data_IF_215907421312
#
_entry.id   IF_215907421312
#
_cell.length_a   1.000
_cell.length_b   1.000
_cell.length_c   1.000
_cell.angle_alpha   90.00
_cell.angle_beta   90.00
_cell.angle_gamma   90.00
#
_symmetry.space_group_name_H-M   'P 1'
#
loop_
_entity.id
_entity.type
_entity.pdbx_description
1 polymer ?
#
# COMPACT_ATOMS: atom_id res chain seq x y z
N UNK A 1 37.31 -3.74 -71.94
CA UNK A 1 36.18 -2.44 -71.06
C UNK A 1 35.77 -3.11 -70.10
N UNK A 2 36.08 -3.02 -68.51
CA UNK A 2 35.60 -3.13 -67.24
C UNK A 2 34.35 -3.24 -66.94
N UNK A 3 32.99 -3.01 -66.45
CA UNK A 3 32.68 -2.41 -65.93
C UNK A 3 33.24 -2.10 -64.38
N UNK A 4 33.01 -0.90 -63.55
CA UNK A 4 33.18 -0.56 -62.16
C UNK A 4 31.84 -0.56 -61.58
N UNK A 5 31.84 -1.87 -60.51
CA UNK A 5 30.81 -2.09 -59.33
C UNK A 5 30.85 -1.20 -58.27
N UNK A 6 29.83 -0.50 -58.19
CA UNK A 6 29.74 0.87 -57.19
C UNK A 6 28.68 -0.13 -56.30
N UNK A 7 29.73 -0.30 -54.76
CA UNK A 7 29.31 -0.79 -53.37
C UNK A 7 28.50 0.41 -52.89
N UNK A 8 27.40 0.52 -52.75
CA UNK A 8 26.36 1.05 -51.62
C UNK A 8 26.85 0.36 -50.15
N UNK A 9 27.62 1.41 -49.30
CA UNK A 9 27.52 0.84 -48.19
C UNK A 9 26.37 1.14 -47.17
N UNK A 10 25.21 0.56 -46.77
CA UNK A 10 23.99 1.14 -46.43
C UNK A 10 24.35 1.06 -44.38
N UNK A 11 24.74 2.68 -44.11
CA UNK A 11 24.68 2.68 -42.37
C UNK A 11 23.45 2.51 -42.00
N UNK A 12 23.53 1.18 -41.05
CA UNK A 12 22.07 1.15 -40.17
C UNK A 12 22.51 2.09 -39.08
N UNK A 13 21.54 3.26 -38.54
CA UNK A 13 21.47 4.24 -37.06
C UNK A 13 20.84 2.66 -36.63
N UNK A 14 21.60 2.42 -35.39
CA UNK A 14 21.34 1.99 -33.87
C UNK A 14 21.24 3.35 -33.40
N UNK A 15 19.73 3.28 -32.95
CA UNK A 15 19.06 4.21 -31.84
C UNK A 15 19.41 3.55 -30.78
N UNK A 16 19.97 3.96 -29.47
CA UNK A 16 19.96 2.72 -28.35
C UNK A 16 19.00 3.97 -27.46
N UNK A 17 17.94 3.10 -27.25
CA UNK A 17 17.15 3.70 -26.34
C UNK A 17 17.75 4.29 -24.87
N UNK A 18 17.52 5.28 -24.76
CA UNK A 18 18.09 5.74 -23.08
C UNK A 18 16.94 4.72 -22.37
N UNK A 19 17.57 4.32 -21.27
CA UNK A 19 17.08 3.73 -19.72
C UNK A 19 16.11 4.66 -19.50
N UNK A 20 14.79 4.59 -19.31
CA UNK A 20 13.98 5.14 -18.77
C UNK A 20 14.21 5.55 -17.59
N UNK A 21 14.57 6.86 -16.87
CA UNK A 21 14.77 7.03 -15.31
C UNK A 21 13.51 6.84 -14.90
N UNK A 22 13.14 5.70 -14.42
CA UNK A 22 12.19 5.53 -12.76
C UNK A 22 12.32 6.73 -12.30
N UNK A 23 11.44 8.02 -12.10
CA UNK A 23 11.54 8.81 -11.15
C UNK A 23 11.44 8.51 -9.67
N UNK A 24 13.12 8.66 -9.45
CA UNK A 24 13.31 8.44 -8.29
C UNK A 24 12.42 8.95 -6.66
N UNK A 25 12.08 8.13 -5.99
CA UNK A 25 11.08 7.92 -5.16
C UNK A 25 11.65 9.08 -3.94
N UNK A 26 11.04 10.03 -3.73
CA UNK A 26 11.40 11.47 -2.76
C UNK A 26 10.95 11.26 -1.29
N UNK A 27 9.90 10.35 -1.07
CA UNK A 27 8.86 10.02 -0.61
C UNK A 27 9.70 8.90 0.64
N UNK A 28 9.84 9.23 2.03
CA UNK A 28 10.23 8.17 3.01
C UNK A 28 8.83 7.01 3.15
N UNK A 29 9.78 5.92 3.73
CA UNK A 29 8.24 4.78 3.80
C UNK A 29 7.27 4.82 4.87
N UNK A 30 8.02 6.17 5.50
CA UNK A 30 6.67 6.15 6.50
C UNK A 30 6.20 7.42 5.99
N UNK A 31 6.12 8.16 5.24
CA UNK A 31 5.61 9.21 4.07
C UNK A 31 4.84 8.41 3.95
N UNK A 32 5.09 7.58 2.66
CA UNK A 32 4.14 6.87 1.84
C UNK A 32 3.01 6.13 2.28
N UNK A 33 3.55 5.43 3.42
CA UNK A 33 2.04 4.40 4.62
C UNK A 33 1.18 5.73 5.41
N UNK A 34 2.14 6.80 5.73
CA UNK A 34 1.19 8.09 6.25
C UNK A 34 0.07 8.70 5.20
N UNK A 35 0.11 8.78 4.03
CA UNK A 35 -0.63 9.04 3.06
C UNK A 35 -1.47 7.86 2.73
N UNK A 36 -0.93 6.55 2.47
CA UNK A 36 -2.43 5.73 2.10
C UNK A 36 -3.24 5.55 3.36
N UNK A 37 -2.88 5.23 4.61
CA UNK A 37 -3.51 5.67 5.69
C UNK A 37 -4.36 6.40 5.43
N UNK A 38 -3.86 7.42 5.40
CA UNK A 38 -4.73 8.90 5.85
C UNK A 38 -6.03 8.74 4.57
N UNK A 39 -5.72 8.43 3.41
CA UNK A 39 -6.59 8.29 2.21
C UNK A 39 -7.57 7.14 2.23
N UNK A 40 -7.10 5.53 2.98
CA UNK A 40 -7.77 4.23 3.32
C UNK A 40 -8.88 4.64 4.81
N UNK A 41 -8.20 4.97 5.35
CA UNK A 41 -8.90 4.85 6.74
C UNK A 41 -9.70 5.82 7.35
N UNK A 42 -9.14 7.65 7.32
CA UNK A 42 -9.91 8.47 7.13
C UNK A 42 -10.69 9.01 6.43
N UNK A 43 -10.54 8.77 5.36
CA UNK A 43 -11.06 9.34 4.15
C UNK A 43 -11.77 8.03 3.07
N UNK A 44 -11.69 7.13 3.46
CA UNK A 44 -12.59 5.71 3.53
C UNK A 44 -12.32 5.93 1.62
N UNK A 45 -10.93 6.52 1.17
CA UNK A 45 -11.18 6.43 -0.32
C UNK A 45 -10.10 5.09 -0.51
N UNK A 46 -10.60 4.25 -0.59
CA UNK A 46 -10.09 2.70 -1.03
C UNK A 46 -9.64 2.75 -2.03
N UNK A 47 -10.18 3.07 -3.22
CA UNK A 47 -10.00 2.64 -4.85
C UNK A 47 -8.91 3.79 -4.54
N UNK A 48 -8.58 4.76 -4.83
CA UNK A 48 -7.67 6.41 -4.96
C UNK A 48 -6.71 5.20 -4.19
N UNK A 49 -6.59 5.02 -2.97
CA UNK A 49 -5.20 4.99 -2.02
C UNK A 49 -4.83 3.62 -2.60
N UNK A 50 -5.33 3.04 -2.91
CA UNK A 50 -4.92 1.65 -3.53
C UNK A 50 -4.10 2.01 -4.99
N UNK A 51 -4.93 2.74 -6.08
CA UNK A 51 -3.59 2.88 -7.14
C UNK A 51 -3.16 3.95 -7.26
N UNK A 52 -3.09 4.76 -6.17
CA UNK A 52 -1.99 6.06 -6.02
C UNK A 52 -1.39 5.02 -5.18
N UNK A 53 -1.29 4.46 -4.00
CA UNK A 53 0.03 4.15 -3.11
C UNK A 53 0.35 2.42 -3.20
N UNK A 54 -0.65 1.61 -3.61
CA UNK A 54 0.01 0.22 -4.07
C UNK A 54 0.39 -0.78 -5.13
N UNK A 55 1.26 -1.59 -5.46
CA UNK A 55 1.67 -2.00 -6.77
C UNK A 55 0.59 -3.14 -6.87
N UNK A 56 0.63 -3.09 -8.58
CA UNK A 56 -0.44 -4.10 -8.74
C UNK A 56 -0.29 -5.43 -8.46
N UNK A 57 0.77 -5.92 -7.79
CA UNK A 57 1.16 -7.15 -7.89
C UNK A 57 1.46 -7.45 -6.26
N UNK A 58 0.74 -6.42 -5.80
CA UNK A 58 0.69 -6.43 -3.91
C UNK A 58 0.21 -7.66 -3.19
N UNK A 59 1.35 -7.81 -2.40
CA UNK A 59 1.39 -9.35 -1.74
C UNK A 59 0.75 -9.09 -0.29
N UNK A 60 -0.38 -10.14 -0.29
CA UNK A 60 -1.47 -10.11 0.93
C UNK A 60 -1.08 -11.27 1.75
N UNK A 61 -0.93 -11.05 3.21
CA UNK A 61 -0.43 -12.07 4.08
C UNK A 61 -1.56 -12.54 5.11
N UNK A 62 -2.66 -11.33 5.06
CA UNK A 62 -4.11 -11.80 5.71
C UNK A 62 -5.05 -12.78 5.41
N UNK A 63 -4.83 -14.15 6.03
CA UNK A 63 -5.33 -15.25 5.55
C UNK A 63 -7.23 -14.78 5.08
N UNK A 64 -7.61 -14.16 5.09
CA UNK A 64 -9.23 -13.62 4.99
C UNK A 64 -8.86 -12.64 3.51
N UNK A 65 -8.02 -12.60 3.24
CA UNK A 65 -8.23 -11.60 1.80
C UNK A 65 -7.00 -11.95 0.65
N UNK A 66 -7.57 -11.84 -0.37
CA UNK A 66 -6.62 -12.23 -1.51
C UNK A 66 -5.66 -11.45 -1.94
N UNK A 67 -4.72 -11.86 -2.38
CA UNK A 67 -3.54 -11.09 -2.94
C UNK A 67 -3.38 -10.59 -4.07
N UNK A 68 -3.15 -9.26 -4.20
CA UNK A 68 -3.28 -7.99 -5.69
C UNK A 68 -4.64 -6.98 -5.26
N UNK A 69 -3.71 -6.11 -5.82
CA UNK A 69 -4.39 -4.94 -5.37
C UNK A 69 -5.86 -4.32 -5.79
N UNK A 70 -6.07 -4.90 -6.83
CA UNK A 70 -7.69 -5.19 -7.21
C UNK A 70 -8.77 -5.84 -6.48
N UNK A 71 -8.14 -7.19 -6.05
CA UNK A 71 -8.78 -7.57 -5.05
C UNK A 71 -8.69 -6.95 -3.94
N UNK A 72 -8.17 -6.09 -3.16
CA UNK A 72 -8.12 -5.57 -1.79
C UNK A 72 -8.51 -4.12 -2.35
N UNK A 73 -8.95 -3.73 -3.25
CA UNK A 73 -9.94 -2.89 -3.68
C UNK A 73 -11.68 -3.07 -3.87
N UNK A 74 -11.87 -4.35 -4.62
CA UNK A 74 -13.12 -5.06 -3.96
C UNK A 74 -13.93 -5.48 -2.99
N UNK A 75 -12.40 -5.52 -1.89
CA UNK A 75 -13.14 -5.83 -0.77
C UNK A 75 -13.22 -5.18 0.44
N UNK A 76 -12.44 -3.88 0.22
CA UNK A 76 -12.81 -2.33 0.82
C UNK A 76 -13.65 -1.51 0.57
N UNK A 77 -13.84 -1.37 -1.27
CA UNK A 77 -14.89 -0.51 -1.21
C UNK A 77 -16.45 -0.92 -0.68
N UNK A 78 -16.57 -2.03 -0.84
CA UNK A 78 -18.07 -1.93 -0.80
C UNK A 78 -17.96 -2.86 1.19
N UNK A 79 -16.76 -2.74 1.99
CA UNK A 79 -17.05 -2.62 3.43
C UNK A 79 -16.86 -1.45 4.05
N UNK A 80 -16.89 -0.20 3.57
CA UNK A 80 -16.57 0.96 4.00
C UNK A 80 -18.11 1.32 3.34
N UNK A 81 -18.28 1.17 2.53
CA UNK A 81 -19.76 1.34 2.51
C UNK A 81 -21.09 0.83 2.86
N UNK A 82 -20.52 0.01 3.50
CA UNK A 82 -21.10 -1.10 4.20
C UNK A 82 -21.25 -0.63 6.26
N UNK A 83 -20.17 0.45 5.80
CA UNK A 83 -19.72 0.66 7.67
C UNK A 83 -19.58 2.38 7.93
N UNK A 84 -19.96 3.22 7.05
CA UNK A 84 -19.65 4.64 6.84
C UNK A 84 -19.49 5.17 8.38
N UNK A 85 -20.06 4.43 9.57
CA UNK A 85 -19.61 4.86 10.69
C UNK A 85 -18.57 4.34 11.36
N UNK A 86 -17.34 3.63 10.55
CA UNK A 86 -16.15 3.09 10.83
C UNK A 86 -15.18 3.86 11.16
N UNK A 87 -14.29 3.93 12.60
CA UNK A 87 -13.98 5.25 12.74
C UNK A 87 -12.15 4.56 12.63
N UNK A 88 -11.29 5.06 12.53
CA UNK A 88 -9.67 4.20 12.68
C UNK A 88 -9.17 5.54 13.85
N UNK A 89 -8.75 5.25 14.24
CA UNK A 89 -7.47 5.95 15.10
C UNK A 89 -6.32 5.71 15.38
N UNK A 90 -5.46 6.43 14.33
CA UNK A 90 -4.05 5.81 14.57
C UNK A 90 -3.04 6.65 15.58
N UNK A 91 -2.73 5.60 16.34
CA UNK A 91 -1.65 5.15 17.54
C UNK A 91 -0.51 5.79 17.44
N UNK A 92 0.20 4.60 16.54
CA UNK A 92 1.78 5.01 16.53
C UNK A 92 1.86 4.56 14.60
N UNK A 93 3.10 5.62 14.72
CA UNK A 93 3.55 4.57 13.08
C UNK A 93 4.91 4.30 13.37
N UNK A 94 5.49 3.60 13.06
CA UNK A 94 7.18 3.02 13.42
C UNK A 94 7.38 2.27 12.41
N UNK A 95 8.62 3.18 11.70
CA UNK A 95 9.47 2.57 10.08
C UNK A 95 11.11 2.06 10.91
N UNK A 96 11.47 1.15 10.12
CA UNK A 96 12.78 0.86 10.07
C UNK A 96 12.93 -0.18 8.81
N UNK A 97 13.71 0.89 8.22
CA UNK A 97 13.81 0.33 6.72
C UNK A 97 12.89 0.66 6.02
N UNK A 98 12.60 0.08 4.93
CA UNK A 98 11.70 -0.11 3.97
C UNK A 98 9.74 -0.86 4.55
N UNK A 99 10.16 -1.04 6.41
CA UNK A 99 8.74 -1.66 6.66
C UNK A 99 8.64 -0.50 7.71
N UNK A 100 7.14 -0.36 7.44
CA UNK A 100 6.38 0.75 8.43
C UNK A 100 5.35 -0.44 9.30
N UNK A 101 5.12 -0.27 10.51
CA UNK A 101 4.00 -0.73 11.48
C UNK A 101 3.21 0.51 11.86
N UNK A 102 2.03 -0.20 11.90
CA UNK A 102 0.78 0.99 11.95
C UNK A 102 -0.05 0.66 13.54
N UNK A 103 -0.12 1.40 14.18
CA UNK A 103 -0.84 0.55 15.27
C UNK A 103 -1.86 1.44 15.57
N UNK A 104 -3.19 0.77 15.45
CA UNK A 104 -4.45 1.65 15.19
C UNK A 104 -5.65 0.88 16.05
N UNK A 105 -6.90 1.76 16.21
CA UNK A 105 -7.99 1.40 17.37
C UNK A 105 -8.90 0.98 15.82
N UNK A 106 -9.76 0.18 15.37
CA UNK A 106 -10.94 0.44 14.49
C UNK A 106 -12.28 -0.05 15.38
N UNK A 107 -12.93 0.64 15.05
CA UNK A 107 -14.49 0.68 15.50
C UNK A 107 -15.05 0.78 13.87
N UNK A 108 -16.52 -0.47 14.05
CA UNK A 108 -17.24 -0.43 13.32
C UNK A 108 -18.93 0.46 13.40
N UNK A 109 -18.70 0.24 14.93
CA UNK A 109 -20.43 0.91 14.79
C UNK A 109 -20.25 1.85 16.27
N UNK A 110 -21.22 2.57 16.54
CA UNK A 110 -20.89 3.18 17.94
C UNK A 110 -21.25 2.33 18.58
N UNK A 111 -20.70 2.33 20.24
CA UNK A 111 -20.56 1.51 20.86
C UNK A 111 -19.21 0.94 20.82
N UNK A 112 -18.93 0.28 19.68
CA UNK A 112 -18.28 -0.57 19.56
C UNK A 112 -16.98 -0.76 20.20
N UNK A 113 -16.19 -2.09 21.22
CA UNK A 113 -15.14 -1.25 21.59
C UNK A 113 -13.93 -1.54 20.25
N UNK A 114 -13.92 -2.36 19.19
CA UNK A 114 -13.49 -2.42 18.40
C UNK A 114 -12.10 -3.29 18.42
N UNK A 115 -11.25 -2.88 17.21
CA UNK A 115 -9.91 -4.02 17.62
C UNK A 115 -8.77 -2.90 17.44
N UNK A 116 -7.75 -3.85 18.37
CA UNK A 116 -6.36 -3.47 18.38
C UNK A 116 -6.06 -3.74 17.03
N UNK A 117 -5.17 -3.05 15.89
CA UNK A 117 -4.59 -3.54 14.83
C UNK A 117 -3.09 -3.06 14.69
N UNK A 118 -2.29 -4.20 14.27
CA UNK A 118 -1.00 -3.74 14.05
C UNK A 118 -1.08 -4.48 12.42
N UNK A 119 -0.90 -3.32 11.23
CA UNK A 119 -0.81 -3.44 9.59
C UNK A 119 0.78 -3.07 9.92
N UNK A 120 1.31 -4.25 8.89
CA UNK A 120 2.57 -4.03 8.83
C UNK A 120 2.77 -3.85 7.05
N UNK A 121 3.56 -3.08 6.72
CA UNK A 121 3.80 -2.39 5.42
C UNK A 121 4.82 -2.60 4.85
N UNK A 122 5.77 -2.86 3.56
CA UNK A 122 6.90 -3.10 3.03
C UNK A 122 6.14 -2.05 1.65
N UNK A 123 7.66 -1.05 2.02
CA UNK A 123 7.57 -0.26 0.58
C UNK A 123 8.71 -0.18 -0.18
N UNK A 124 8.61 -0.13 -1.38
CA UNK A 124 9.12 -0.03 -2.87
C UNK A 124 8.74 0.65 -3.61
N UNK A 125 9.63 1.53 -4.28
CA UNK A 125 9.66 2.72 -4.91
C UNK A 125 8.60 3.69 -5.18
N UNK A 126 8.29 4.29 -3.55
CA UNK A 126 7.14 5.34 -3.29
C UNK A 126 5.64 4.04 -3.25
N UNK A 127 5.35 2.93 -3.13
CA UNK A 127 4.67 1.65 -3.39
C UNK A 127 4.42 0.79 -2.54
N UNK A 128 3.72 0.47 -1.88
CA UNK A 128 3.00 -0.58 -0.83
C UNK A 128 3.30 -2.39 -1.89
N UNK A 129 4.03 -2.77 -1.40
CA UNK A 129 4.47 -3.71 -1.85
C UNK A 129 4.03 -4.85 -1.32
N UNK A 130 3.68 -4.86 -0.03
CA UNK A 130 3.46 -6.57 0.83
C UNK A 130 2.48 -5.71 1.95
N UNK A 131 1.73 -6.68 2.40
CA UNK A 131 1.22 -6.27 4.10
C UNK A 131 0.65 -7.75 4.52
N UNK A 132 1.21 -7.49 6.10
CA UNK A 132 0.87 -8.01 7.37
C UNK A 132 -0.17 -7.27 8.23
N UNK A 133 -0.98 -8.40 8.63
CA UNK A 133 -1.70 -7.52 9.88
C UNK A 133 -1.81 -8.31 11.36
N UNK A 134 -2.35 -7.89 11.98
CA UNK A 134 -3.06 -9.15 13.49
C UNK A 134 -3.99 -7.94 14.14
N UNK A 135 -4.95 -8.61 14.16
CA UNK A 135 -6.09 -8.02 14.92
C UNK A 135 -6.57 -8.09 16.17
N UNK A 136 -6.50 -7.69 17.51
CA UNK A 136 -7.15 -8.14 18.58
C UNK A 136 -8.45 -7.57 19.45
N UNK A 137 -9.61 -8.17 18.97
CA UNK A 137 -10.41 -7.58 19.80
C UNK A 137 -10.27 -7.06 21.22
N UNK A 138 -10.90 -5.49 21.39
CA UNK A 138 -10.68 -4.74 22.95
C UNK A 138 -11.53 -5.59 23.97
N UNK A 139 -10.89 -6.05 25.23
CA UNK A 139 -11.80 -7.17 25.60
C UNK A 139 -12.64 -6.11 26.66
N UNK A 140 -13.35 -6.72 27.15
CA UNK A 140 -14.34 -6.03 28.53
C UNK A 140 -13.77 -5.78 29.59
N UNK A 141 -13.37 -6.94 29.99
CA UNK A 141 -12.22 -6.81 31.20
C UNK A 141 -10.82 -7.04 30.75
N UNK A 142 -9.97 -5.87 31.56
CA UNK A 142 -8.80 -5.82 31.56
C UNK A 142 -7.77 -6.65 32.79
N UNK A 143 -6.59 -7.43 32.87
CA UNK A 143 -5.93 -7.31 33.94
C UNK A 143 -5.20 -6.20 34.48
N UNK A 144 -5.16 -5.28 33.70
CA UNK A 144 -4.36 -3.88 33.60
C UNK A 144 -5.37 -2.41 33.66
N UNK A 145 -5.12 -1.53 34.05
CA UNK A 145 -5.60 0.04 34.02
C UNK A 145 -5.30 0.67 32.45
N UNK A 146 -4.46 -0.19 31.65
CA UNK A 146 -3.11 0.67 30.98
C UNK A 146 -3.83 1.21 29.30
N UNK A 147 -4.71 -0.21 28.91
CA UNK A 147 -5.61 0.02 27.66
C UNK A 147 -4.59 -0.50 27.21
N UNK A 148 -4.84 -0.48 25.58
CA UNK A 148 -4.32 -1.27 24.68
C UNK A 148 -3.55 0.07 23.47
N UNK A 149 -4.15 0.99 24.34
CA UNK A 149 -3.61 1.61 22.80
C UNK A 149 -2.05 3.36 23.51
#
# INVERSE_FOLDING_TARGET
MRPLALMLAAATLTVAAAPAHTAECRLTPKEVVTKFINELYLEKRAREAFETWVEPGYIQHNPLAATGRDPAIAFLEPFFQGHPDAVYSIKHIIAEGNLVAVHSHAKFAEGDRGLAVIDILRVEHCKIAEHWDVAQPVPEKTANSNGMF
#
